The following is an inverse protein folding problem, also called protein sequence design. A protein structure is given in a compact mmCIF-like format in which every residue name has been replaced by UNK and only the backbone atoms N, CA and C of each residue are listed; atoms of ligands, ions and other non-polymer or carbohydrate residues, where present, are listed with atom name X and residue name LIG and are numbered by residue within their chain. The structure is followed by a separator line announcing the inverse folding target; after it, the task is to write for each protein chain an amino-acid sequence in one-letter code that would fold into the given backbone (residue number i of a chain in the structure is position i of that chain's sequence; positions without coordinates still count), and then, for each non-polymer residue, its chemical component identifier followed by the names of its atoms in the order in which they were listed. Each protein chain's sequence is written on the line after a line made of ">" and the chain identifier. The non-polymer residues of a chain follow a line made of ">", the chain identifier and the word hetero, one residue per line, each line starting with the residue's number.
data_IF_845729164583
#
_entry.id   IF_845729164583
#
_cell.length_a   1.000
_cell.length_b   1.000
_cell.length_c   1.000
_cell.angle_alpha   90.00
_cell.angle_beta   90.00
_cell.angle_gamma   90.00
#
_symmetry.space_group_name_H-M   'P 1'
#
loop_
_entity.id
_entity.type
_entity.pdbx_description
1 polymer ?
#
# COMPACT_ATOMS: atom_id res chain seq x y z
N UNK A 1 -23.65 13.60 -21.19
CA UNK A 1 -23.83 13.62 -19.40
C UNK A 1 -22.42 14.06 -18.67
N UNK A 2 -22.71 15.26 -18.19
CA UNK A 2 -21.09 15.85 -17.85
C UNK A 2 -21.37 15.06 -16.00
N UNK A 3 -20.93 14.44 -15.77
CA UNK A 3 -20.79 13.46 -14.43
C UNK A 3 -20.18 14.14 -13.57
N UNK A 4 -19.69 15.77 -13.44
CA UNK A 4 -19.28 15.83 -12.14
C UNK A 4 -19.70 14.88 -11.08
N UNK A 5 -19.03 14.62 -10.47
CA UNK A 5 -19.35 13.49 -9.40
C UNK A 5 -19.03 14.56 -8.34
N UNK A 6 -19.79 14.42 -7.09
CA UNK A 6 -19.02 15.15 -5.74
C UNK A 6 -17.26 15.04 -5.53
N UNK A 7 -16.50 16.16 -5.32
CA UNK A 7 -15.25 15.94 -5.34
C UNK A 7 -14.56 15.13 -4.30
N UNK A 8 -15.56 14.64 -3.29
CA UNK A 8 -15.35 13.92 -2.30
C UNK A 8 -15.63 12.44 -2.43
N UNK A 9 -16.36 12.03 -3.92
CA UNK A 9 -16.77 10.52 -4.28
C UNK A 9 -14.98 9.99 -4.95
N UNK A 10 -14.93 9.10 -5.22
CA UNK A 10 -13.71 8.31 -5.67
C UNK A 10 -13.78 8.85 -7.26
N UNK A 11 -12.90 8.94 -8.63
CA UNK A 11 -14.02 9.00 -9.85
C UNK A 11 -14.37 7.07 -10.16
N UNK A 12 -15.83 6.93 -10.36
CA UNK A 12 -16.02 6.03 -10.91
C UNK A 12 -15.70 5.64 -12.28
N UNK A 13 -14.72 4.51 -11.23
CA UNK A 13 -14.23 3.75 -13.34
C UNK A 13 -15.60 2.61 -13.48
N UNK A 14 -15.94 3.24 -14.91
CA UNK A 14 -16.64 2.17 -15.00
C UNK A 14 -16.06 0.38 -15.37
N UNK A 15 -16.78 -0.50 -14.59
CA UNK A 15 -16.31 -1.66 -14.93
C UNK A 15 -16.69 -2.26 -16.20
N UNK A 16 -15.47 -2.78 -16.55
CA UNK A 16 -15.03 -3.50 -17.82
C UNK A 16 -16.25 -4.68 -17.61
N UNK A 17 -16.72 -5.17 -18.34
CA UNK A 17 -17.02 -6.09 -19.28
C UNK A 17 -18.24 -6.51 -18.55
N UNK A 18 -19.32 -5.87 -17.62
CA UNK A 18 -20.47 -6.40 -16.83
C UNK A 18 -21.64 -7.02 -18.23
N UNK A 19 -21.20 -6.50 -19.23
CA UNK A 19 -22.12 -6.96 -20.33
C UNK A 19 -21.61 -8.01 -21.21
N UNK A 20 -20.76 -8.64 -20.95
CA UNK A 20 -19.96 -10.17 -21.34
C UNK A 20 -20.81 -10.81 -20.25
N UNK A 21 -21.22 -11.38 -21.24
CA UNK A 21 -22.66 -13.14 -20.66
C UNK A 21 -21.62 -14.45 -20.37
N UNK A 22 -20.45 -14.25 -21.42
CA UNK A 22 -19.86 -15.58 -21.34
C UNK A 22 -18.53 -15.43 -20.28
N UNK A 23 -18.77 -16.41 -19.25
CA UNK A 23 -17.71 -16.50 -17.92
C UNK A 23 -16.01 -16.35 -19.16
N UNK A 24 -15.63 -15.56 -18.48
CA UNK A 24 -14.03 -15.51 -19.12
C UNK A 24 -12.92 -16.36 -18.06
N UNK A 25 -13.57 -16.73 -17.07
CA UNK A 25 -12.53 -16.71 -16.11
C UNK A 25 -13.39 -18.48 -15.24
N UNK A 26 -12.76 -18.79 -14.65
CA UNK A 26 -13.09 -19.96 -13.48
C UNK A 26 -12.47 -19.89 -12.21
N UNK A 27 -13.44 -19.97 -11.45
CA UNK A 27 -12.67 -20.18 -9.61
C UNK A 27 -11.63 -21.81 -9.83
N UNK A 28 -10.52 -21.54 -9.23
CA UNK A 28 -9.46 -22.65 -9.15
C UNK A 28 -10.46 -23.73 -7.85
N UNK A 29 -10.09 -24.71 -7.49
CA UNK A 29 -10.72 -25.36 -7.09
C UNK A 29 -9.83 -24.72 -5.54
N UNK A 30 -10.51 -25.14 -4.47
CA UNK A 30 -10.43 -24.63 -3.16
C UNK A 30 -9.21 -25.59 -2.42
N UNK A 31 -7.49 -24.73 -2.11
CA UNK A 31 -6.80 -25.71 -2.15
C UNK A 31 -5.74 -24.66 -1.03
N UNK A 32 -4.92 -25.25 0.16
CA UNK A 32 -4.07 -24.99 0.90
C UNK A 32 -3.00 -23.95 0.17
N UNK A 33 -2.44 -23.05 0.17
CA UNK A 33 -1.45 -22.46 -0.04
C UNK A 33 -0.04 -22.20 0.49
N UNK A 34 1.39 -22.79 0.62
CA UNK A 34 1.98 -21.96 0.86
C UNK A 34 2.83 -20.80 1.35
N UNK A 35 3.54 -20.26 1.97
CA UNK A 35 4.32 -19.00 1.84
C UNK A 35 5.16 -18.73 0.64
N UNK A 36 5.83 -19.86 0.60
CA UNK A 36 6.36 -19.78 -1.03
C UNK A 36 5.62 -19.63 -2.08
N UNK A 37 4.08 -20.39 -2.16
CA UNK A 37 4.21 -20.25 -3.33
C UNK A 37 3.04 -18.83 -3.56
N UNK A 38 2.45 -18.19 -2.52
CA UNK A 38 1.87 -17.12 -2.02
C UNK A 38 3.09 -15.86 -2.97
N UNK A 39 3.99 -16.12 -2.19
CA UNK A 39 5.46 -15.33 -2.86
C UNK A 39 5.68 -14.76 -3.80
N UNK A 40 5.30 -16.06 -4.62
CA UNK A 40 6.02 -16.24 -6.15
C UNK A 40 4.73 -15.09 -6.72
N UNK A 41 3.57 -15.16 -6.57
CA UNK A 41 2.43 -14.57 -6.83
C UNK A 41 2.55 -12.89 -6.39
N UNK A 42 3.32 -12.91 -5.33
CA UNK A 42 3.03 -11.48 -4.92
C UNK A 42 4.33 -10.10 -5.34
N UNK A 43 4.84 -10.57 -6.46
CA UNK A 43 5.71 -10.01 -7.63
C UNK A 43 4.29 -9.34 -8.61
N UNK A 44 3.23 -10.37 -9.00
CA UNK A 44 2.40 -9.86 -9.45
C UNK A 44 1.32 -9.17 -8.86
N UNK A 45 1.52 -8.84 -7.54
CA UNK A 45 -0.01 -7.68 -6.73
C UNK A 45 1.17 -6.60 -6.51
N UNK A 46 2.61 -6.88 -5.86
CA UNK A 46 3.25 -5.56 -5.82
C UNK A 46 4.67 -5.62 -6.53
N UNK A 47 4.60 -4.95 -8.08
CA UNK A 47 5.50 -5.03 -8.85
C UNK A 47 6.24 -4.20 -8.74
N UNK A 48 7.80 -4.28 -8.98
CA UNK A 48 8.88 -3.74 -8.63
C UNK A 48 8.81 -2.26 -9.32
N UNK A 49 9.05 -1.10 -8.82
CA UNK A 49 9.55 0.18 -9.16
C UNK A 49 10.55 0.66 -9.87
N UNK A 50 10.29 1.31 -10.81
CA UNK A 50 11.82 1.73 -11.08
C UNK A 50 11.84 3.20 -11.35
N UNK A 51 13.06 3.33 -10.65
CA UNK A 51 12.75 4.95 -10.27
C UNK A 51 13.69 5.47 -11.94
N UNK A 52 13.56 7.07 -11.84
CA UNK A 52 14.77 7.36 -12.74
C UNK A 52 16.01 7.87 -12.38
N UNK A 53 17.08 6.34 -13.44
CA UNK A 53 18.06 6.88 -12.79
C UNK A 53 18.88 8.04 -13.80
N UNK A 54 20.01 8.15 -13.33
CA UNK A 54 20.62 9.72 -13.80
C UNK A 54 20.53 11.01 -13.41
N UNK A 55 18.90 11.00 -12.52
CA UNK A 55 18.52 12.32 -12.20
C UNK A 55 19.58 12.90 -10.49
N UNK A 56 19.40 13.54 -10.55
CA UNK A 56 19.42 13.97 -9.25
C UNK A 56 18.76 13.63 -7.99
N UNK A 57 18.89 12.90 -6.71
CA UNK A 57 18.87 11.85 -5.70
C UNK A 57 17.49 12.54 -5.48
N UNK A 58 16.65 13.90 -5.16
CA UNK A 58 15.54 13.97 -4.52
C UNK A 58 14.68 14.08 -5.74
N UNK A 59 15.01 14.17 -7.36
CA UNK A 59 14.19 13.59 -8.26
C UNK A 59 13.80 12.21 -8.61
N UNK A 60 14.69 11.73 -8.35
CA UNK A 60 14.79 10.08 -8.75
C UNK A 60 13.81 9.46 -7.62
N UNK A 61 14.08 9.96 -6.05
CA UNK A 61 12.76 9.66 -5.00
C UNK A 61 11.86 10.23 -5.25
N UNK A 62 11.38 11.07 -6.20
CA UNK A 62 9.95 12.00 -6.39
C UNK A 62 9.39 11.30 -7.36
N UNK A 63 10.02 10.78 -8.32
CA UNK A 63 9.93 9.58 -9.44
C UNK A 63 9.06 8.45 -8.83
N UNK A 64 9.79 7.64 -7.86
CA UNK A 64 9.00 6.55 -7.30
C UNK A 64 7.52 7.06 -6.89
N UNK A 65 7.36 8.07 -6.24
CA UNK A 65 6.25 8.34 -6.00
C UNK A 65 5.28 8.63 -6.89
N UNK A 66 5.47 9.16 -8.14
CA UNK A 66 5.20 9.60 -9.83
C UNK A 66 4.38 8.34 -10.43
N UNK A 67 4.84 6.98 -9.96
CA UNK A 67 4.91 5.75 -11.15
C UNK A 67 3.31 5.36 -10.82
N UNK A 68 2.92 5.41 -11.71
CA UNK A 68 1.85 4.87 -12.01
C UNK A 68 0.95 3.64 -11.44
N UNK A 69 2.27 2.61 -11.13
CA UNK A 69 1.56 1.88 -10.23
C UNK A 69 1.60 2.55 -9.04
N UNK A 70 2.24 3.19 -8.14
CA UNK A 70 2.22 3.70 -7.12
C UNK A 70 0.83 5.35 -6.95
N UNK A 71 0.52 5.87 -7.52
CA UNK A 71 -0.24 6.82 -7.73
C UNK A 71 -1.81 6.61 -8.20
N UNK A 72 -2.74 6.54 -6.69
CA UNK A 72 -3.92 6.29 -7.27
C UNK A 72 -5.04 7.63 -7.15
N UNK A 73 -5.95 7.45 -7.45
CA UNK A 73 -6.55 8.87 -8.45
C UNK A 73 -6.10 10.07 -9.15
N UNK A 74 -5.71 11.23 -9.35
CA UNK A 74 -5.40 12.66 -9.96
C UNK A 74 -4.00 12.75 -9.37
N UNK A 75 -2.93 12.14 -10.80
CA UNK A 75 -1.89 12.63 -10.02
C UNK A 75 -1.39 13.92 -9.80
N UNK A 76 -2.46 15.03 -9.81
CA UNK A 76 -2.22 16.42 -9.92
C UNK A 76 -1.92 16.72 -8.54
N UNK A 77 -2.29 15.76 -7.46
CA UNK A 77 -2.46 15.86 -5.87
C UNK A 77 -0.52 15.74 -6.05
N UNK A 78 0.12 14.86 -6.55
CA UNK A 78 1.44 14.69 -5.92
C UNK A 78 2.11 15.97 -7.31
N UNK A 79 2.02 16.52 -7.95
CA UNK A 79 2.01 17.65 -9.35
C UNK A 79 2.17 18.61 -8.53
N UNK A 80 1.13 19.33 -7.79
CA UNK A 80 0.74 20.37 -7.34
C UNK A 80 1.92 21.01 -6.49
N UNK A 81 2.38 19.81 -6.08
CA UNK A 81 3.30 19.96 -4.77
C UNK A 81 4.94 19.62 -5.17
N UNK A 82 5.16 19.74 -6.02
CA UNK A 82 6.32 18.90 -6.76
C UNK A 82 7.22 19.53 -5.56
N UNK A 83 7.63 20.67 -6.39
CA UNK A 83 8.56 21.96 -5.55
C UNK A 83 8.73 21.82 -4.10
N UNK A 84 7.85 21.59 -2.82
CA UNK A 84 7.73 21.53 -1.52
C UNK A 84 8.17 19.73 -1.11
N UNK A 85 8.27 18.75 -2.40
CA UNK A 85 8.36 17.67 -2.04
C UNK A 85 9.77 17.31 -2.18
N UNK A 86 10.53 18.05 -3.44
CA UNK A 86 12.05 17.94 -3.91
C UNK A 86 12.32 18.80 -2.67
N UNK A 87 11.88 19.69 -2.00
CA UNK A 87 12.79 20.29 -1.39
C UNK A 87 12.92 19.24 -0.34
N UNK A 88 12.07 18.96 0.56
CA UNK A 88 12.13 18.05 1.87
C UNK A 88 13.02 16.79 1.75
N UNK A 89 12.77 16.25 0.22
CA UNK A 89 13.84 15.27 -0.21
C UNK A 89 15.01 15.27 -0.11
N UNK A 90 15.16 16.66 -0.67
CA UNK A 90 16.49 17.49 -0.73
C UNK A 90 17.32 17.08 0.63
N UNK A 91 16.16 18.04 1.73
CA UNK A 91 17.01 18.06 2.90
C UNK A 91 17.57 16.88 3.34
N UNK A 92 16.26 15.54 3.40
CA UNK A 92 17.25 14.14 4.06
C UNK A 92 18.41 13.85 3.10
N UNK A 93 18.81 13.97 1.56
CA UNK A 93 19.18 13.71 0.76
C UNK A 93 20.63 14.64 1.02
N UNK A 94 20.27 15.46 1.79
CA UNK A 94 21.65 16.80 1.73
C UNK A 94 22.43 16.20 3.40
N UNK A 95 21.55 15.80 4.54
CA UNK A 95 22.01 15.45 5.67
C UNK A 95 22.22 13.59 5.49
N UNK A 96 22.48 12.94 4.17
CA UNK A 96 22.57 11.26 4.65
C UNK A 96 22.18 10.63 5.36
N UNK A 97 20.52 11.25 6.03
CA UNK A 97 19.52 10.50 6.38
C UNK A 97 18.74 9.17 5.78
N UNK A 98 18.29 8.59 6.09
CA UNK A 98 17.35 7.37 5.70
C UNK A 98 16.30 8.89 5.58
N UNK A 99 15.08 8.01 4.56
CA UNK A 99 13.55 8.80 4.59
C UNK A 99 12.68 8.25 5.45
N UNK A 100 12.28 8.13 6.21
CA UNK A 100 10.95 8.06 6.98
C UNK A 100 9.73 8.32 6.51
N UNK A 101 9.09 8.02 6.39
CA UNK A 101 7.77 7.74 5.64
C UNK A 101 6.69 7.16 6.75
N UNK A 102 5.52 7.73 6.57
CA UNK A 102 4.29 7.62 7.84
C UNK A 102 3.01 7.15 6.94
N UNK A 103 1.85 6.37 7.01
CA UNK A 103 1.15 5.51 6.34
C UNK A 103 0.27 5.58 7.65
N UNK A 104 -1.07 6.55 7.18
CA UNK A 104 -2.29 5.92 8.29
C UNK A 104 -3.01 4.82 7.63
N UNK A 105 -3.12 3.52 8.06
CA UNK A 105 -4.33 2.58 7.42
C UNK A 105 -3.80 1.10 8.72
N UNK A 106 -5.03 0.31 8.05
CA UNK A 106 -5.12 -1.05 8.67
C UNK A 106 -5.65 -0.55 9.89
N UNK A 107 -6.72 -0.17 9.86
CA UNK A 107 -7.45 -0.33 11.46
C UNK A 107 -7.85 -1.84 12.04
N UNK A 108 -8.80 -2.30 11.81
CA UNK A 108 -8.82 -3.71 11.77
C UNK A 108 -10.29 -4.13 10.88
N UNK A 109 -10.44 -5.47 10.85
CA UNK A 109 -11.81 -5.83 9.77
C UNK A 109 -12.69 -6.00 10.26
N UNK A 110 -13.76 -4.64 9.93
CA UNK A 110 -15.35 -3.96 9.62
C UNK A 110 -16.06 -5.48 9.58
N UNK A 111 -16.72 -6.05 10.79
CA UNK A 111 -17.46 -7.30 11.58
C UNK A 111 -19.31 -6.34 10.28
N UNK A 112 -18.57 -6.92 8.72
CA UNK A 112 -19.89 -6.04 8.18
C UNK A 112 -20.37 -7.25 7.41
N UNK A 113 -21.17 -8.58 7.62
CA UNK A 113 -20.99 -9.58 7.06
C UNK A 113 -21.23 -9.40 5.13
N UNK A 114 -21.75 -8.47 4.60
CA UNK A 114 -21.70 -8.46 3.41
C UNK A 114 -20.12 -8.09 2.79
N UNK A 115 -19.51 -7.82 3.42
CA UNK A 115 -17.83 -7.71 3.47
C UNK A 115 -16.99 -8.87 3.58
N UNK A 116 -17.11 -9.43 4.83
CA UNK A 116 -15.83 -10.41 5.33
C UNK A 116 -16.67 -10.71 6.77
N UNK A 117 -16.61 -11.83 6.83
CA UNK A 117 -16.61 -12.63 8.56
C UNK A 117 -15.50 -12.84 9.16
N UNK A 118 -14.06 -12.49 8.36
CA UNK A 118 -12.96 -12.43 8.85
C UNK A 118 -12.58 -11.60 10.22
N UNK A 119 -11.46 -12.05 11.03
CA UNK A 119 -11.24 -10.81 11.84
C UNK A 119 -9.56 -10.45 11.99
N UNK A 120 -9.16 -11.29 11.67
CA UNK A 120 -7.35 -11.43 10.94
C UNK A 120 -7.49 -10.73 9.84
N UNK A 121 -5.95 -10.32 9.89
CA UNK A 121 -5.47 -10.00 8.84
C UNK A 121 -5.11 -11.01 8.05
N UNK A 122 -5.22 -10.80 6.38
CA UNK A 122 -4.91 -11.80 5.37
C UNK A 122 -4.24 -11.11 4.08
N UNK A 123 -4.75 -11.85 2.71
CA UNK A 123 -3.32 -11.72 2.12
C UNK A 123 -3.69 -10.89 0.99
N UNK A 124 -4.68 -9.38 1.41
CA UNK A 124 -4.83 -8.05 1.20
C UNK A 124 -3.80 -7.59 1.80
N UNK A 125 -3.51 -7.41 3.00
CA UNK A 125 -3.14 -7.02 3.81
C UNK A 125 -1.53 -7.32 3.13
N UNK A 126 -1.32 -8.54 3.21
CA UNK A 126 0.37 -9.14 2.47
C UNK A 126 0.44 -7.98 1.29
N UNK A 127 -0.33 -8.06 0.29
CA UNK A 127 -0.18 -7.45 -0.72
C UNK A 127 -0.11 -5.67 -0.44
N UNK A 128 -0.66 -5.30 0.64
CA UNK A 128 -0.44 -4.02 0.82
C UNK A 128 0.78 -3.66 1.47
N UNK A 129 1.22 -4.50 2.20
CA UNK A 129 2.54 -4.12 3.18
C UNK A 129 3.70 -4.97 2.19
N UNK A 130 3.71 -5.40 1.04
CA UNK A 130 4.60 -5.43 -0.30
C UNK A 130 4.90 -4.81 -1.11
N UNK A 131 3.51 -3.70 -1.69
CA UNK A 131 3.92 -2.77 -2.20
C UNK A 131 3.93 -1.27 -1.56
N UNK A 132 4.01 -1.11 0.25
CA UNK A 132 4.91 -0.15 1.22
C UNK A 132 6.48 -0.80 0.56
N UNK A 133 6.86 -2.25 1.02
CA UNK A 133 8.23 -2.79 1.10
C UNK A 133 8.90 -2.37 -0.29
N UNK A 134 8.24 -2.59 -1.32
CA UNK A 134 8.79 -2.30 -2.40
C UNK A 134 8.84 -0.76 -3.18
N UNK A 135 7.72 0.16 -2.33
CA UNK A 135 8.65 1.68 -2.47
C UNK A 135 9.83 2.20 -1.86
N UNK A 136 10.00 1.49 -0.67
CA UNK A 136 11.35 1.56 0.66
C UNK A 136 12.12 1.09 -0.44
N UNK A 137 12.56 -0.23 -0.95
CA UNK A 137 13.12 -1.26 -1.86
C UNK A 137 14.23 -0.04 -2.95
N UNK A 138 12.63 0.63 -3.92
CA UNK A 138 12.72 1.79 -4.99
C UNK A 138 13.34 2.47 -4.66
N UNK A 139 13.21 3.30 -2.97
CA UNK A 139 14.10 4.75 -2.60
C UNK A 139 15.53 3.61 -2.48
N UNK A 140 15.65 2.99 -2.17
CA UNK A 140 16.80 2.81 -1.40
C UNK A 140 18.39 2.50 -2.90
N UNK A 141 17.58 2.49 -3.83
CA UNK A 141 18.34 1.61 -5.21
C UNK A 141 18.46 2.79 -5.50
N UNK A 142 18.44 4.29 -5.52
CA UNK A 142 18.50 5.41 -5.72
C UNK A 142 19.08 6.52 -4.47
N UNK A 143 18.92 6.31 -3.17
CA UNK A 143 19.50 6.98 -1.97
C UNK A 143 20.06 5.55 -1.08
N UNK A 144 21.25 5.40 -0.77
CA UNK A 144 21.77 4.88 -0.61
C UNK A 144 21.28 4.34 1.29
N UNK A 145 21.27 5.44 1.91
CA UNK A 145 20.51 5.40 3.34
C UNK A 145 19.35 5.08 3.51
N UNK A 146 18.75 4.60 2.35
CA UNK A 146 17.14 3.84 2.05
C UNK A 146 16.26 4.65 2.56
N UNK A 147 14.83 3.77 3.05
CA UNK A 147 13.98 4.62 3.06
C UNK A 147 13.27 3.29 4.46
N UNK A 148 12.18 3.84 5.21
CA UNK A 148 11.85 2.98 6.29
C UNK A 148 10.09 3.41 6.47
N UNK A 149 9.27 2.74 6.17
CA UNK A 149 7.73 3.41 6.22
C UNK A 149 6.99 2.61 7.76
N UNK A 150 6.89 3.66 8.50
CA UNK A 150 5.73 3.18 9.75
C UNK A 150 4.31 3.74 9.19
N UNK A 151 3.89 2.32 9.77
CA UNK A 151 2.70 2.00 9.17
C UNK A 151 1.69 2.42 10.83
N UNK A 152 1.15 3.91 11.17
CA UNK A 152 -0.06 4.15 12.32
C UNK A 152 -1.12 3.21 12.35
N UNK A 153 -1.19 2.41 12.49
CA UNK A 153 -2.82 1.56 12.66
C UNK A 153 -3.54 1.99 13.40
N UNK A 154 -4.97 2.27 13.22
CA UNK A 154 -6.00 2.86 13.34
C UNK A 154 -7.18 1.99 13.96
N UNK A 155 -6.75 1.45 14.99
CA UNK A 155 -7.32 0.68 16.35
C UNK A 155 -7.80 1.50 16.86
N UNK A 156 -7.42 2.58 17.43
CA UNK A 156 -8.00 3.29 18.16
C UNK A 156 -9.18 3.74 17.81
N UNK A 157 -9.57 3.75 16.70
CA UNK A 157 -10.98 4.27 16.55
C UNK A 157 -12.43 2.73 16.42
N UNK A 158 -11.78 1.85 17.49
CA UNK A 158 -12.44 0.66 17.14
C UNK A 158 -13.72 1.06 18.33
N UNK A 159 -13.47 2.09 18.62
CA UNK A 159 -14.79 2.93 19.59
C UNK A 159 -16.04 3.65 18.56
N UNK A 160 -15.29 4.31 17.74
CA UNK A 160 -16.76 4.82 17.02
C UNK A 160 -16.90 3.29 15.85
N UNK A 161 -16.62 2.35 15.93
CA UNK A 161 -17.40 1.33 15.14
C UNK A 161 -18.19 0.47 16.88
N UNK A 162 -18.31 0.83 17.51
CA UNK A 162 -18.70 -0.35 18.69
C UNK A 162 -18.24 -1.60 18.88
N UNK A 163 -17.04 -1.33 18.65
CA UNK A 163 -15.62 -3.13 18.50
C UNK A 163 -15.54 -2.93 20.04
N UNK A 164 -15.32 -4.17 20.26
CA UNK A 164 -14.43 -4.05 21.35
C UNK A 164 -13.28 -4.39 20.69
N UNK A 165 -12.19 -3.78 22.42
CA UNK A 165 -10.59 -3.47 22.02
C UNK A 165 -9.96 -4.43 21.78
N UNK A 166 -10.64 -6.18 22.05
CA UNK A 166 -9.37 -6.96 21.77
C UNK A 166 -9.88 -7.36 20.18
N UNK A 167 -10.60 -6.47 19.20
CA UNK A 167 -11.03 -7.49 18.26
C UNK A 167 -9.68 -6.41 17.04
N UNK A 168 -9.32 -5.14 17.42
CA UNK A 168 -8.66 -3.97 17.02
C UNK A 168 -6.83 -4.72 17.39
N UNK A 169 -6.83 -5.35 18.73
CA UNK A 169 -5.57 -5.79 19.16
C UNK A 169 -5.15 -7.10 18.54
N UNK A 170 -6.24 -8.16 18.32
CA UNK A 170 -5.78 -9.17 17.53
C UNK A 170 -5.77 -9.35 15.91
N UNK A 171 -6.38 -8.01 15.85
CA UNK A 171 -6.01 -7.66 14.35
C UNK A 171 -4.53 -7.27 14.36
N UNK A 172 -4.17 -5.89 14.73
CA UNK A 172 -3.05 -5.54 14.97
C UNK A 172 -2.37 -6.23 15.14
N UNK A 173 -2.27 -7.84 16.28
CA UNK A 173 -1.35 -8.78 16.23
C UNK A 173 -1.32 -9.73 15.04
N UNK A 174 -2.25 -10.26 14.26
CA UNK A 174 -2.29 -10.70 13.30
C UNK A 174 -1.61 -10.09 12.30
N UNK A 175 -1.87 -9.20 12.08
CA UNK A 175 -0.51 -7.87 11.03
C UNK A 175 0.80 -8.03 11.16
N UNK A 176 0.95 -7.86 12.74
CA UNK A 176 2.28 -8.16 13.16
C UNK A 176 3.10 -9.20 12.40
N UNK A 177 2.24 -10.32 12.96
CA UNK A 177 2.38 -12.13 12.57
C UNK A 177 2.88 -12.44 11.25
N UNK A 178 1.98 -11.80 10.28
CA UNK A 178 1.94 -11.58 8.69
C UNK A 178 2.89 -10.78 7.51
N UNK A 179 3.41 -9.92 8.16
CA UNK A 179 4.64 -8.79 8.21
C UNK A 179 5.46 -9.69 8.22
N UNK A 180 5.61 -10.38 9.93
CA UNK A 180 7.08 -11.11 10.01
C UNK A 180 7.30 -12.56 9.15
N UNK A 181 6.05 -13.51 9.02
CA UNK A 181 6.21 -13.84 7.91
C UNK A 181 6.68 -14.26 6.77
N UNK A 182 5.96 -13.48 6.15
CA UNK A 182 6.33 -12.34 4.79
C UNK A 182 7.81 -12.02 4.33
N UNK A 183 8.53 -11.51 5.68
CA UNK A 183 9.72 -10.86 5.43
C UNK A 183 9.43 -8.94 5.17
N UNK A 184 8.21 -8.68 5.35
CA UNK A 184 8.31 -7.26 4.93
C UNK A 184 8.34 -6.05 6.15
N UNK A 185 8.71 -6.64 7.30
CA UNK A 185 9.17 -6.26 8.50
C UNK A 185 10.79 -5.18 8.14
N UNK A 186 11.24 -5.66 7.03
CA UNK A 186 12.15 -5.40 6.44
C UNK A 186 12.26 -3.24 6.26
N UNK A 187 11.49 -3.31 5.72
CA UNK A 187 10.95 -1.87 5.47
C UNK A 187 9.86 -1.53 5.93
N UNK A 188 8.96 -1.87 6.68
CA UNK A 188 7.78 -1.44 7.16
C UNK A 188 8.15 -1.92 8.46
N UNK A 189 7.60 -0.77 9.24
CA UNK A 189 7.29 -0.87 10.72
C UNK A 189 5.45 -0.47 10.96
N UNK A 190 5.69 -1.50 11.74
CA UNK A 190 3.89 -1.44 12.80
C UNK A 190 3.79 -1.10 13.92
#
# INVERSE_FOLDING_TARGET
>A
MTAKTSPYIYPFQPFLHLDKPTPTSRFAEAREMTETEFSAWLETFAPKIHPLEGQETAEAIYSVFADPGVVFGDPAFLSSRREEWLQRFGQVVAEGRRLDLTILGFPYKMPVPLKTDRTAADLGEVVSLARLNQLARAIGRVHAPGARIHVFTEGAFHVFNSLDRSYADGYFASLQALASRFGLNEHVEL
#
